data_IF_716422043924
#
_entry.id   IF_716422043924
#
_cell.length_a   1.000
_cell.length_b   1.000
_cell.length_c   1.000
_cell.angle_alpha   90.00
_cell.angle_beta   90.00
_cell.angle_gamma   90.00
#
_symmetry.space_group_name_H-M   'P 1'
#
loop_
_entity.id
_entity.type
_entity.pdbx_description
1 polymer ?
#
# COMPACT_ATOMS: atom_id res chain seq x y z
N UNK A 1 -17.63 0.39 -12.52
CA UNK A 1 -17.38 1.72 -12.66
C UNK A 1 -15.70 1.35 -12.03
N UNK A 2 -15.24 2.56 -12.37
CA UNK A 2 -13.92 2.87 -12.52
C UNK A 2 -14.30 3.76 -10.77
N UNK A 3 -13.65 3.28 -9.50
CA UNK A 3 -13.41 3.77 -8.71
C UNK A 3 -12.30 4.89 -8.58
N UNK A 4 -11.96 5.14 -7.78
CA UNK A 4 -10.77 6.66 -8.05
C UNK A 4 -9.59 5.85 -7.73
N UNK A 5 -7.93 5.99 -8.51
CA UNK A 5 -7.12 5.82 -8.55
C UNK A 5 -6.56 5.91 -6.67
N UNK A 6 -5.60 5.14 -6.36
CA UNK A 6 -5.06 5.08 -5.25
C UNK A 6 -4.04 4.39 -5.59
N UNK A 7 -2.60 4.54 -4.39
CA UNK A 7 -1.73 3.35 -4.67
C UNK A 7 -1.14 3.96 -2.93
N UNK A 8 -0.35 2.20 -2.41
CA UNK A 8 0.30 2.44 -1.39
C UNK A 8 2.04 2.56 -1.76
N UNK A 9 2.48 3.00 -0.15
CA UNK A 9 3.83 2.95 -0.23
C UNK A 9 4.49 2.50 0.79
N UNK A 10 5.76 1.72 1.07
CA UNK A 10 6.15 1.64 2.13
C UNK A 10 7.43 2.78 3.28
N UNK A 11 6.83 3.56 2.91
CA UNK A 11 7.54 4.82 3.42
C UNK A 11 6.76 6.03 3.69
N UNK A 12 7.15 6.85 4.85
CA UNK A 12 5.75 7.55 4.83
C UNK A 12 6.22 9.16 4.03
N UNK A 13 6.83 9.17 3.03
CA UNK A 13 7.58 9.99 2.17
C UNK A 13 6.59 9.76 0.75
N UNK A 14 6.17 8.37 0.79
CA UNK A 14 5.17 7.94 -0.27
C UNK A 14 5.79 7.66 -1.72
N UNK A 15 7.25 7.82 -1.71
CA UNK A 15 8.22 7.67 -2.56
C UNK A 15 8.66 6.14 -3.49
N UNK A 16 8.31 5.11 -2.59
CA UNK A 16 8.77 3.44 -2.96
C UNK A 16 7.39 3.47 -2.88
N UNK A 17 6.73 2.87 -4.23
CA UNK A 17 5.73 2.33 -4.16
C UNK A 17 5.49 0.75 -3.85
N UNK A 18 4.71 0.61 -3.14
CA UNK A 18 4.45 -1.12 -2.22
C UNK A 18 3.61 -2.21 -3.16
N UNK A 19 4.49 -3.12 -3.36
CA UNK A 19 3.52 -4.49 -4.37
C UNK A 19 3.88 -5.25 -3.94
N UNK A 20 4.45 -6.20 -5.26
CA UNK A 20 4.48 -7.87 -5.21
C UNK A 20 6.24 -7.56 -5.47
N UNK A 21 7.08 -6.18 -6.04
CA UNK A 21 8.17 -6.33 -6.30
C UNK A 21 8.29 -6.41 -7.75
N UNK A 22 7.43 -6.40 -8.77
CA UNK A 22 7.78 -5.85 -9.99
C UNK A 22 7.32 -4.87 -10.30
N UNK A 23 7.35 -4.08 -11.82
CA UNK A 23 6.94 -3.26 -11.77
C UNK A 23 7.34 -2.08 -11.68
N UNK A 24 8.30 -1.48 -10.60
CA UNK A 24 9.43 -1.14 -9.77
C UNK A 24 8.20 -0.84 -8.74
N UNK A 25 7.53 -1.55 -8.55
CA UNK A 25 7.38 -1.67 -6.61
C UNK A 25 8.49 -2.14 -6.16
N UNK A 26 7.81 -1.51 -4.69
CA UNK A 26 8.97 -2.83 -3.43
C UNK A 26 8.16 -3.29 -2.72
N UNK A 27 8.58 -4.44 -2.57
CA UNK A 27 8.83 -5.22 -1.40
C UNK A 27 9.25 -4.60 0.33
N UNK A 28 7.90 -5.33 0.93
CA UNK A 28 8.57 -4.99 2.53
C UNK A 28 8.96 -5.71 3.37
N UNK A 29 10.15 -5.89 4.31
CA UNK A 29 10.52 -7.33 5.00
C UNK A 29 10.75 -6.29 6.28
N UNK A 30 10.24 -7.06 7.42
CA UNK A 30 10.73 -7.09 8.77
C UNK A 30 11.50 -7.93 9.32
N UNK A 31 12.25 -7.70 10.28
CA UNK A 31 13.54 -8.43 11.26
C UNK A 31 12.84 -8.28 13.02
N UNK A 32 11.81 -9.18 13.27
CA UNK A 32 11.38 -8.72 14.29
C UNK A 32 12.77 -9.35 15.19
N UNK A 33 12.61 -8.65 16.38
CA UNK A 33 14.20 -8.81 17.38
C UNK A 33 13.37 -9.25 18.69
N UNK A 34 14.33 -10.62 18.85
CA UNK A 34 13.20 -11.59 19.83
C UNK A 34 12.06 -11.75 19.96
N UNK A 35 11.43 -12.37 19.00
CA UNK A 35 10.15 -12.71 18.97
C UNK A 35 8.88 -11.42 19.06
N UNK A 36 9.46 -10.13 19.36
CA UNK A 36 8.12 -9.47 19.87
C UNK A 36 7.67 -8.89 18.82
N UNK A 37 6.46 -8.36 18.75
CA UNK A 37 5.09 -8.00 18.09
C UNK A 37 5.73 -6.97 16.73
N UNK A 38 5.87 -6.79 15.86
CA UNK A 38 6.39 -5.58 15.12
C UNK A 38 5.14 -5.18 14.18
N UNK A 39 5.06 -4.16 13.92
CA UNK A 39 3.72 -3.16 12.74
C UNK A 39 4.87 -3.40 11.89
N UNK A 40 3.87 -3.22 10.76
CA UNK A 40 4.06 -2.95 9.18
C UNK A 40 3.64 -2.24 8.66
N UNK A 41 4.46 -0.72 8.74
CA UNK A 41 3.49 0.27 8.25
C UNK A 41 2.96 0.57 6.68
N UNK A 42 2.08 0.54 6.39
CA UNK A 42 1.71 0.67 4.91
C UNK A 42 1.09 2.25 4.51
N UNK A 43 1.61 3.01 3.76
CA UNK A 43 1.05 4.65 3.42
C UNK A 43 -0.01 4.31 2.23
N UNK A 44 -1.06 4.76 2.57
CA UNK A 44 -2.00 5.27 1.02
C UNK A 44 -1.59 6.52 0.32
N UNK A 45 -2.17 6.57 -0.21
CA UNK A 45 -2.30 8.12 -0.80
C UNK A 45 -3.72 8.03 -2.36
N UNK A 46 -4.33 8.79 -1.89
CA UNK A 46 -5.60 9.06 -3.42
C UNK A 46 -4.68 10.22 -3.97
N UNK A 47 -4.47 10.31 -5.60
CA UNK A 47 -4.01 11.20 -6.46
C UNK A 47 -5.03 12.54 -6.39
N UNK A 48 -4.53 13.76 -5.86
CA UNK A 48 -5.57 14.90 -6.20
C UNK A 48 -6.14 15.28 -8.05
N UNK A 49 -6.93 15.59 -7.90
CA UNK A 49 -7.99 16.09 -9.16
C UNK A 49 -8.12 14.31 -10.18
N UNK A 50 -8.78 14.01 -9.62
CA UNK A 50 -9.57 12.81 -10.11
C UNK A 50 -10.96 13.19 -9.97
N UNK A 51 -11.44 12.49 -11.14
CA UNK A 51 -12.83 13.25 -11.90
C UNK A 51 -13.76 12.05 -11.67
N UNK A 52 -14.37 11.80 -10.49
CA UNK A 52 -15.21 10.20 -10.05
C UNK A 52 -16.05 10.95 -9.59
N UNK A 53 -17.23 9.82 -9.83
CA UNK A 53 -18.78 10.31 -9.38
C UNK A 53 -18.88 10.05 -7.44
N UNK A 54 -19.60 10.95 -7.05
CA UNK A 54 -20.35 11.38 -5.97
C UNK A 54 -20.62 9.72 -5.78
N UNK A 55 -20.10 9.49 -3.96
CA UNK A 55 -20.41 7.75 -4.12
C UNK A 55 -18.88 7.08 -2.74
N UNK A 56 -19.73 5.84 -2.26
CA UNK A 56 -18.91 5.15 -1.54
C UNK A 56 -18.11 4.17 -2.80
N UNK A 57 -17.02 4.40 -2.09
CA UNK A 57 -15.31 3.78 -3.48
C UNK A 57 -14.60 2.56 -2.06
N UNK A 58 -14.46 1.16 -2.17
CA UNK A 58 -14.55 0.03 -1.36
C UNK A 58 -13.68 -0.99 -2.54
N UNK A 59 -12.42 -1.54 -1.35
CA UNK A 59 -10.98 -2.08 -2.13
C UNK A 59 -10.57 -3.16 -0.95
N UNK A 60 -10.31 -4.00 -1.59
CA UNK A 60 -9.38 -5.50 -0.66
C UNK A 60 -8.54 -5.43 -1.43
N UNK A 61 -7.36 -5.07 -0.27
CA UNK A 61 -5.78 -5.45 -0.24
C UNK A 61 -5.20 -6.72 -0.08
N UNK A 62 -5.13 -7.36 -0.72
CA UNK A 62 -4.59 -8.92 -0.41
C UNK A 62 -2.79 -8.42 0.00
N UNK A 63 -2.41 -9.25 1.28
CA UNK A 63 -1.02 -9.30 1.74
C UNK A 63 -0.70 -10.92 1.59
N UNK A 64 0.12 -10.97 1.06
CA UNK A 64 1.03 -12.22 1.47
C UNK A 64 2.04 -12.22 2.35
N UNK A 65 2.26 -12.73 3.28
CA UNK A 65 3.19 -12.82 4.02
C UNK A 65 4.66 -14.22 3.39
N UNK A 66 5.60 -13.92 3.58
CA UNK A 66 6.66 -15.25 3.40
C UNK A 66 7.93 -14.90 4.35
N UNK A 67 8.31 -16.31 5.01
CA UNK A 67 8.61 -16.64 5.83
C UNK A 67 10.31 -17.52 5.96
#
# INVERSE_FOLDING_TARGET
MAGGDYNLYVNAARTQIWGDGTGGSSLRTLVPVNNAPTTLEIFGRIPTRQFVPAGIYSDTIVVTLEY
#
